data_IF_669836428133
#
_entry.id   IF_669836428133
#
_cell.length_a   1.000
_cell.length_b   1.000
_cell.length_c   1.000
_cell.angle_alpha   90.00
_cell.angle_beta   90.00
_cell.angle_gamma   90.00
#
_symmetry.space_group_name_H-M   'P 1'
#
loop_
_entity.id
_entity.type
_entity.pdbx_description
1 polymer ?
#
# COMPACT_ATOMS: atom_id res chain seq x y z
N UNK A 1 3.46 13.45 -12.15
CA UNK A 1 4.17 11.76 -11.25
C UNK A 1 5.64 12.07 -11.08
N UNK A 2 6.09 11.85 -9.80
CA UNK A 2 7.41 11.91 -9.31
C UNK A 2 8.44 10.91 -10.23
N UNK A 3 9.74 10.95 -10.44
CA UNK A 3 10.74 9.37 -10.66
C UNK A 3 10.08 8.38 -9.98
N UNK A 4 10.18 8.39 -8.50
CA UNK A 4 9.89 7.33 -7.44
C UNK A 4 8.23 6.19 -8.14
N UNK A 5 7.29 7.31 -8.14
CA UNK A 5 5.82 6.74 -8.88
C UNK A 5 6.25 5.96 -10.21
N UNK A 6 6.96 6.52 -11.09
CA UNK A 6 6.75 6.42 -12.70
C UNK A 6 7.85 5.09 -12.33
N UNK A 7 8.72 4.86 -11.62
CA UNK A 7 9.06 3.60 -11.48
C UNK A 7 8.55 2.84 -10.81
N UNK A 8 7.95 3.12 -9.60
CA UNK A 8 6.97 1.87 -8.96
C UNK A 8 6.09 1.42 -9.73
N UNK A 9 5.49 2.51 -10.86
CA UNK A 9 4.47 1.61 -12.00
C UNK A 9 5.11 0.90 -12.51
N UNK A 10 5.68 1.25 -13.35
CA UNK A 10 6.53 -0.17 -14.45
C UNK A 10 6.67 -1.06 -13.70
N UNK A 11 7.77 -1.09 -12.67
CA UNK A 11 7.97 -1.90 -11.76
C UNK A 11 6.67 -3.01 -11.57
N UNK A 12 5.60 -2.16 -10.70
CA UNK A 12 4.38 -2.92 -10.68
C UNK A 12 3.72 -3.99 -12.24
N UNK A 13 3.77 -3.14 -13.06
CA UNK A 13 3.10 -3.69 -14.38
C UNK A 13 3.94 -4.93 -14.95
N UNK A 14 5.47 -4.89 -14.68
CA UNK A 14 6.17 -5.90 -15.57
C UNK A 14 6.52 -7.26 -13.66
N UNK A 15 5.52 -6.88 -12.86
CA UNK A 15 5.60 -7.81 -11.61
C UNK A 15 4.44 -8.90 -12.48
N UNK A 16 2.96 -7.79 -12.44
CA UNK A 16 2.26 -8.20 -13.17
C UNK A 16 2.15 -9.17 -14.12
N UNK A 17 2.59 -9.07 -15.25
CA UNK A 17 2.93 -9.55 -16.21
C UNK A 17 3.63 -10.87 -16.32
N UNK A 18 5.03 -10.75 -15.30
CA UNK A 18 5.79 -11.78 -14.78
C UNK A 18 5.18 -13.24 -13.99
N UNK A 19 4.52 -12.25 -13.33
CA UNK A 19 3.53 -13.64 -12.44
C UNK A 19 1.95 -13.85 -13.20
N UNK A 20 1.95 -13.55 -14.32
CA UNK A 20 0.47 -13.74 -14.89
C UNK A 20 -0.76 -13.49 -13.60
N UNK A 21 -2.20 -13.56 -14.38
CA UNK A 21 -3.27 -13.32 -13.98
C UNK A 21 -3.79 -13.83 -12.56
N UNK A 22 -3.32 -15.01 -12.49
CA UNK A 22 -3.85 -16.26 -11.49
C UNK A 22 -2.93 -16.37 -10.16
N UNK A 23 -1.88 -15.52 -10.02
CA UNK A 23 -1.12 -15.44 -9.35
C UNK A 23 -1.58 -14.89 -8.02
N UNK A 24 -0.65 -15.38 -6.78
CA UNK A 24 -1.10 -14.82 -5.47
C UNK A 24 -0.62 -13.78 -5.59
N UNK A 25 -1.38 -12.52 -4.31
CA UNK A 25 -1.31 -11.25 -4.14
C UNK A 25 -1.04 -11.43 -2.53
N UNK A 26 -0.56 -10.21 -1.32
CA UNK A 26 -0.64 -10.33 -0.09
C UNK A 26 -2.14 -9.29 0.35
N UNK A 27 -2.85 -8.99 -0.55
CA UNK A 27 -4.55 -8.65 -0.51
C UNK A 27 -4.69 -9.91 -0.67
N UNK A 28 -5.74 -10.35 1.25
CA UNK A 28 -6.77 -11.30 0.72
C UNK A 28 -7.63 -11.13 0.31
N UNK A 29 -7.95 -12.13 -0.05
CA UNK A 29 -8.96 -12.64 -1.29
C UNK A 29 -7.93 -12.33 -2.74
N UNK A 30 -7.46 -11.69 -2.81
CA UNK A 30 -7.15 -10.96 -4.49
C UNK A 30 -5.85 -11.51 -4.91
N UNK A 31 -6.16 -12.35 -6.47
CA UNK A 31 -5.21 -12.26 -7.37
C UNK A 31 -4.30 -10.97 -7.82
N UNK A 32 -3.05 -11.19 -8.73
CA UNK A 32 -2.62 -9.92 -9.47
C UNK A 32 -3.72 -9.50 -10.80
N UNK A 33 -4.54 -10.11 -11.37
CA UNK A 33 -5.83 -9.46 -11.71
C UNK A 33 -6.79 -8.63 -10.95
N UNK A 34 -7.33 -8.64 -9.80
CA UNK A 34 -7.82 -8.16 -9.21
C UNK A 34 -7.24 -7.08 -8.68
N UNK A 35 -5.64 -7.34 -8.45
CA UNK A 35 -5.02 -5.87 -8.24
C UNK A 35 -4.88 -5.17 -9.03
N UNK A 36 -4.64 -5.78 -10.34
CA UNK A 36 -4.40 -5.18 -11.60
C UNK A 36 -5.67 -3.89 -12.02
N UNK A 37 -6.92 -4.61 -11.48
CA UNK A 37 -7.93 -3.72 -11.89
C UNK A 37 -8.48 -2.94 -11.17
N UNK A 38 -7.72 -3.19 -9.59
CA UNK A 38 -7.69 -1.68 -8.55
C UNK A 38 -7.27 -0.90 -9.08
N UNK A 39 -5.68 -0.85 -9.04
CA UNK A 39 -5.12 0.45 -9.84
C UNK A 39 -5.35 0.97 -10.85
N UNK A 40 -6.34 0.11 -11.79
CA UNK A 40 -6.60 1.14 -13.06
C UNK A 40 -8.01 1.98 -12.76
N UNK A 41 -9.18 1.05 -11.74
CA UNK A 41 -10.32 1.49 -11.58
C UNK A 41 -9.99 3.59 -10.54
N UNK A 42 -8.98 2.88 -9.60
CA UNK A 42 -8.30 4.12 -8.53
C UNK A 42 -7.78 5.20 -9.67
N UNK A 43 -7.25 4.79 -10.73
CA UNK A 43 -6.91 6.31 -11.44
C UNK A 43 -8.23 6.96 -12.16
N UNK A 44 -8.69 5.95 -12.75
CA UNK A 44 -9.48 6.21 -13.58
C UNK A 44 -10.90 6.23 -13.46
N UNK A 45 -11.15 5.93 -12.29
CA UNK A 45 -13.09 6.07 -11.74
C UNK A 45 -13.10 7.17 -10.71
N UNK A 46 -12.55 8.18 -10.31
CA UNK A 46 -12.58 8.79 -9.41
C UNK A 46 -14.29 8.60 -8.67
N UNK A 47 -15.14 8.50 -9.84
CA UNK A 47 -17.07 8.11 -9.23
C UNK A 47 -16.82 6.83 -8.50
N UNK A 48 -15.87 6.02 -8.74
CA UNK A 48 -16.04 4.49 -7.81
C UNK A 48 -14.75 4.78 -7.00
N UNK A 49 -13.86 5.17 -7.06
CA UNK A 49 -12.73 5.11 -5.62
C UNK A 49 -13.39 5.68 -4.43
N UNK A 50 -14.28 6.93 -4.72
CA UNK A 50 -14.90 7.31 -3.45
C UNK A 50 -15.73 5.92 -2.62
N UNK A 51 -16.32 4.80 -3.32
CA UNK A 51 -16.46 3.97 -2.42
C UNK A 51 -15.28 3.04 -1.67
N UNK A 52 -14.20 3.48 -2.23
CA UNK A 52 -13.23 3.34 -1.23
C UNK A 52 -13.52 3.46 0.47
N UNK A 53 -14.01 5.02 0.31
CA UNK A 53 -13.58 6.01 1.61
C UNK A 53 -15.58 5.75 1.88
N UNK A 54 -16.26 5.58 1.15
CA UNK A 54 -17.06 5.82 1.57
C UNK A 54 -18.87 4.62 1.26
N UNK A 55 -18.67 3.51 2.46
CA UNK A 55 -19.82 2.58 2.42
C UNK A 55 -20.98 2.37 1.47
N UNK A 56 -21.52 3.70 1.40
CA UNK A 56 -22.82 3.32 0.48
C UNK A 56 -22.69 3.32 -0.94
N UNK A 57 -21.34 3.80 -1.47
CA UNK A 57 -20.72 3.38 -2.66
C UNK A 57 -19.77 2.36 -2.93
N UNK A 58 -19.97 1.41 -1.98
CA UNK A 58 -19.32 0.19 -2.41
C UNK A 58 -20.20 -0.76 -3.44
N UNK A 59 -21.54 -0.58 -3.91
CA UNK A 59 -22.12 -1.39 -4.70
C UNK A 59 -21.62 -1.14 -5.91
N UNK A 60 -21.40 0.46 -6.07
CA UNK A 60 -20.65 1.07 -7.25
C UNK A 60 -19.09 0.48 -7.91
N UNK A 61 -18.33 1.01 -6.74
CA UNK A 61 -17.28 0.42 -6.58
C UNK A 61 -17.01 -1.31 -7.18
N UNK A 62 -17.48 -2.58 -6.36
CA UNK A 62 -17.86 -3.65 -6.59
C UNK A 62 -17.76 -3.60 -8.29
N UNK A 63 -18.90 -2.87 -8.55
CA UNK A 63 -19.44 -3.22 -10.05
C UNK A 63 -18.53 -2.97 -11.31
N UNK A 64 -17.68 -1.65 -10.81
CA UNK A 64 -16.77 -1.35 -11.70
C UNK A 64 -15.17 -2.10 -11.91
N UNK A 65 -15.22 -3.07 -10.40
CA UNK A 65 -14.04 -3.60 -10.05
C UNK A 65 -14.33 -5.00 -10.72
N UNK A 66 -15.51 -5.15 -11.22
CA UNK A 66 -16.01 -6.59 -11.99
C UNK A 66 -15.81 -6.75 -13.59
N UNK A 67 -15.82 -4.79 -13.89
CA UNK A 67 -16.15 -4.47 -15.33
C UNK A 67 -14.78 -4.48 -15.60
N UNK A 68 -13.60 -4.27 -14.56
CA UNK A 68 -12.30 -3.98 -14.67
C UNK A 68 -11.73 -5.81 -14.86
N UNK A 69 -11.85 -6.29 -13.79
CA UNK A 69 -11.58 -7.61 -13.67
C UNK A 69 -12.18 -8.45 -15.33
N UNK A 70 -13.07 -8.56 -15.61
CA UNK A 70 -13.77 -8.90 -16.83
C UNK A 70 -12.83 -8.58 -18.02
N UNK A 71 -11.64 -7.61 -18.06
CA UNK A 71 -11.27 -7.18 -19.42
C UNK A 71 -9.90 -8.03 -20.03
N UNK A 72 -9.39 -8.20 -20.95
CA UNK A 72 -8.29 -8.79 -21.10
C UNK A 72 -6.94 -8.63 -20.56
N UNK A 73 -6.29 -9.21 -19.57
CA UNK A 73 -5.68 -8.61 -18.52
C UNK A 73 -4.04 -8.14 -19.68
N UNK A 74 -4.20 -7.91 -20.26
CA UNK A 74 -3.28 -7.35 -20.86
C UNK A 74 -3.21 -6.00 -21.24
N UNK A 75 -4.47 -5.65 -21.70
CA UNK A 75 -5.17 -4.44 -20.96
C UNK A 75 -5.12 -3.57 -20.34
N UNK A 76 -5.60 -4.32 -18.86
CA UNK A 76 -5.26 -3.76 -17.85
C UNK A 76 -3.76 -3.32 -17.71
N UNK A 77 -2.84 -4.00 -17.96
CA UNK A 77 -1.23 -4.01 -17.96
C UNK A 77 -0.97 -2.70 -18.70
N UNK A 78 -1.41 -2.58 -19.83
CA UNK A 78 -1.31 -1.28 -20.48
C UNK A 78 -1.86 0.10 -19.88
N UNK A 79 -3.26 -0.06 -19.11
CA UNK A 79 -3.78 1.13 -19.14
C UNK A 79 -2.71 1.60 -17.51
N UNK A 80 -2.10 0.44 -16.81
CA UNK A 80 -1.50 0.59 -15.86
C UNK A 80 -0.18 1.73 -16.06
N UNK A 81 1.06 0.76 -17.26
CA UNK A 81 1.85 1.55 -17.78
C UNK A 81 1.74 3.07 -18.36
N UNK A 82 0.66 3.24 -19.06
CA UNK A 82 0.49 4.09 -19.47
C UNK A 82 -0.17 5.20 -18.69
N UNK A 83 -0.93 4.54 -17.44
CA UNK A 83 -1.58 6.12 -16.72
C UNK A 83 -2.94 6.84 -17.02
N UNK A 84 -3.73 7.92 -16.42
CA UNK A 84 -4.49 8.40 -16.36
C UNK A 84 -4.32 9.28 -17.74
N UNK A 85 -5.97 9.12 -18.48
CA UNK A 85 -5.52 10.53 -20.10
C UNK A 85 -5.19 11.72 -19.36
N UNK A 86 -4.30 12.21 -20.60
CA UNK A 86 -3.57 13.61 -19.70
C UNK A 86 -5.01 14.62 -19.34
N UNK A 87 -6.47 14.47 -19.96
CA UNK A 87 -7.08 15.34 -19.27
C UNK A 87 -7.64 15.27 -17.97
N UNK A 88 -7.81 13.96 -17.20
CA UNK A 88 -8.18 13.31 -16.36
C UNK A 88 -7.95 14.70 -14.96
N UNK A 89 -8.96 14.69 -14.02
CA UNK A 89 -8.81 15.56 -12.78
C UNK A 89 -7.72 14.80 -11.52
N UNK A 90 -7.63 13.69 -12.22
CA UNK A 90 -6.31 13.20 -11.70
C UNK A 90 -5.34 13.19 -11.52
N UNK A 91 -4.70 14.55 -12.84
CA UNK A 91 -3.77 14.88 -13.45
C UNK A 91 -3.47 16.23 -12.49
N UNK A 92 -4.12 16.48 -11.85
CA UNK A 92 -3.96 17.34 -10.54
C UNK A 92 -2.64 17.18 -9.31
N UNK A 93 -1.49 17.80 -10.06
CA UNK A 93 -0.15 16.98 -9.48
C UNK A 93 -0.03 17.32 -8.22
N UNK A 94 0.15 17.46 -6.91
CA UNK A 94 0.30 17.52 -5.84
C UNK A 94 -0.37 16.75 -4.56
N UNK A 95 -1.31 16.24 -4.23
CA UNK A 95 -2.01 15.62 -3.47
C UNK A 95 -1.73 14.33 -3.93
N UNK A 96 -1.44 14.06 -5.28
CA UNK A 96 -1.99 12.69 -5.88
C UNK A 96 -0.81 11.92 -6.22
N UNK A 97 0.38 12.97 -6.15
CA UNK A 97 1.69 12.28 -6.86
C UNK A 97 2.31 11.33 -5.36
N UNK A 98 2.01 11.80 -4.26
CA UNK A 98 2.62 11.05 -2.97
C UNK A 98 1.82 9.71 -2.98
N UNK A 99 0.57 9.92 -3.03
CA UNK A 99 -0.11 9.16 -2.82
C UNK A 99 -0.12 7.83 -3.86
N UNK A 100 0.26 8.08 -4.73
CA UNK A 100 1.00 6.94 -5.98
C UNK A 100 2.18 6.63 -6.14
N UNK A 101 2.76 6.76 -5.10
CA UNK A 101 4.30 6.54 -4.90
C UNK A 101 4.44 5.36 -3.81
N UNK A 102 3.23 5.50 -2.35
CA UNK A 102 2.68 4.61 -1.78
C UNK A 102 1.66 3.66 -2.34
N UNK A 103 1.16 3.95 -3.26
CA UNK A 103 0.07 2.88 -4.20
C UNK A 103 0.91 2.10 -4.63
N UNK A 104 1.67 2.40 -5.26
CA UNK A 104 2.70 1.35 -6.38
C UNK A 104 3.63 0.64 -5.79
N UNK A 105 4.14 1.40 -4.72
CA UNK A 105 5.24 0.46 -4.26
C UNK A 105 4.70 -0.84 -3.28
N UNK A 106 3.41 -0.21 -2.33
CA UNK A 106 2.47 -0.93 -1.84
C UNK A 106 2.05 -2.37 -2.73
N UNK A 107 1.23 -1.87 -3.78
CA UNK A 107 1.10 -2.86 -4.48
C UNK A 107 1.85 -3.92 -5.20
N UNK A 108 3.27 -3.34 -5.57
CA UNK A 108 4.44 -3.73 -6.22
C UNK A 108 4.93 -4.99 -4.89
N UNK A 109 4.72 -4.52 -3.85
CA UNK A 109 5.66 -5.64 -2.87
C UNK A 109 4.57 -6.36 -2.56
N UNK A 110 3.31 -5.92 -2.54
CA UNK A 110 2.23 -7.31 -2.02
C UNK A 110 2.47 -7.94 -3.08
N UNK A 111 2.68 -8.39 -4.61
CA UNK A 111 2.57 -9.03 -5.48
C UNK A 111 4.14 -9.71 -5.50
N UNK A 112 5.46 -9.18 -4.82
CA UNK A 112 6.55 -9.60 -4.73
C UNK A 112 6.56 -10.52 -3.60
N UNK A 113 5.87 -9.94 -2.54
CA UNK A 113 6.02 -10.98 -1.24
C UNK A 113 5.60 -11.97 -1.09
N UNK A 114 4.01 -12.02 -1.70
CA UNK A 114 3.07 -13.03 -2.28
C UNK A 114 3.53 -14.69 -2.94
N UNK A 115 5.52 -14.00 -3.96
CA UNK A 115 5.93 -15.41 -4.38
C UNK A 115 6.66 -15.94 -3.48
N UNK A 116 6.70 -17.14 -3.43
CA UNK A 116 7.71 -18.32 -3.00
C UNK A 116 9.11 -17.29 -2.63
N UNK A 117 9.58 -17.52 -1.56
CA UNK A 117 11.41 -17.50 -1.47
C UNK A 117 11.55 -16.11 -2.55
N UNK A 118 10.68 -14.98 -1.64
CA UNK A 118 10.91 -13.44 -1.72
C UNK A 118 12.24 -12.67 -0.70
N UNK A 119 12.55 -11.68 -1.36
CA UNK A 119 13.65 -11.50 -0.72
C UNK A 119 13.23 -9.53 -1.02
N UNK A 120 13.61 -8.97 0.84
CA UNK A 120 13.60 -7.36 0.67
C UNK A 120 14.41 -6.90 -0.12
N UNK A 121 14.23 -5.83 -1.05
CA UNK A 121 14.68 -4.88 -2.01
C UNK A 121 15.32 -3.93 -0.90
N UNK A 122 16.75 -3.29 -1.38
CA UNK A 122 17.11 -2.44 -1.00
C UNK A 122 16.76 -1.12 -1.46
N UNK A 123 16.22 -0.43 -0.86
CA UNK A 123 15.66 0.87 -1.80
C UNK A 123 17.13 2.02 -1.17
N UNK A 124 17.17 2.38 -2.27
CA UNK A 124 17.98 3.80 -2.42
C UNK A 124 17.86 5.14 -0.87
N UNK A 125 18.55 5.04 -0.18
CA UNK A 125 18.29 6.87 0.69
C UNK A 125 16.87 7.56 0.42
N UNK A 126 17.17 7.59 -0.77
CA UNK A 126 16.59 9.26 -1.21
C UNK A 126 14.62 8.68 -1.30
N UNK A 127 14.84 7.44 -1.68
CA UNK A 127 13.30 6.84 -1.56
C UNK A 127 12.69 6.39 -0.39
N UNK A 128 13.56 6.06 0.16
CA UNK A 128 13.17 5.67 2.37
C UNK A 128 12.65 6.88 2.42
N UNK A 129 13.21 8.01 2.31
CA UNK A 129 13.27 9.26 3.38
C UNK A 129 11.88 9.73 2.40
N UNK A 130 11.41 9.64 1.34
CA UNK A 130 10.11 10.20 0.77
C UNK A 130 8.82 9.09 1.21
N UNK A 131 9.11 8.16 1.12
CA UNK A 131 8.25 6.70 1.81
C UNK A 131 8.39 7.20 3.17
N UNK A 132 9.26 7.53 4.22
CA UNK A 132 9.23 7.86 5.68
C UNK A 132 8.22 9.66 5.80
N UNK A 133 8.53 10.62 4.95
CA UNK A 133 7.53 11.88 5.21
C UNK A 133 6.55 11.59 4.65
N UNK A 134 5.91 10.52 4.15
CA UNK A 134 5.09 10.27 3.85
C UNK A 134 3.79 8.93 5.10
N UNK A 135 4.80 8.49 5.26
CA UNK A 135 4.25 8.27 6.60
C UNK A 135 4.34 8.50 7.84
N UNK A 136 5.14 9.48 7.83
CA UNK A 136 5.10 10.32 9.11
C UNK A 136 3.68 11.59 8.98
N UNK A 137 3.55 11.69 7.87
CA UNK A 137 2.36 12.62 8.20
C UNK A 137 0.51 11.68 7.65
N UNK A 138 0.83 10.46 7.40
CA UNK A 138 -0.27 9.50 7.54
C UNK A 138 -0.20 8.59 8.76
N UNK A 139 0.57 8.41 10.15
CA UNK A 139 0.76 7.40 10.67
C UNK A 139 -0.32 8.03 11.48
N UNK A 140 -1.10 9.03 12.14
CA UNK A 140 -2.04 8.87 12.76
C UNK A 140 -3.52 8.17 12.13
N UNK A 141 -3.83 8.72 10.74
CA UNK A 141 -4.76 7.98 10.03
C UNK A 141 -4.78 6.46 9.90
N UNK A 142 -2.97 5.55 9.55
CA UNK A 142 -3.08 4.64 9.24
C UNK A 142 -2.71 3.60 10.47
N UNK A 143 -2.39 4.39 11.70
CA UNK A 143 -2.82 3.52 13.01
C UNK A 143 -3.83 4.16 14.10
N UNK A 144 -4.81 4.38 13.72
CA UNK A 144 -5.92 5.46 14.38
C UNK A 144 -6.79 3.77 15.20
N UNK A 145 -6.76 2.79 14.41
CA UNK A 145 -7.12 1.41 14.61
C UNK A 145 -6.25 0.55 15.34
N UNK A 146 -4.92 0.84 15.60
CA UNK A 146 -4.13 0.01 16.78
C UNK A 146 -4.75 -0.15 17.96
N UNK A 147 -4.56 -1.25 18.65
CA UNK A 147 -5.21 -1.84 20.24
C UNK A 147 -4.91 -1.38 20.99
N UNK A 148 -3.39 -0.72 21.52
CA UNK A 148 -2.57 0.12 22.02
C UNK A 148 -2.02 1.04 21.66
N UNK A 149 -0.91 1.62 22.46
CA UNK A 149 -0.46 2.62 22.26
C UNK A 149 0.69 2.11 20.66
N UNK A 150 0.78 3.00 19.68
CA UNK A 150 1.93 2.54 18.28
C UNK A 150 2.90 3.98 18.23
N UNK A 151 3.68 3.19 18.46
CA UNK A 151 5.25 4.19 17.69
C UNK A 151 5.74 3.72 16.90
N UNK A 152 6.11 4.31 15.55
CA UNK A 152 6.73 3.78 14.43
C UNK A 152 8.41 4.78 14.36
N UNK A 153 9.39 3.71 14.76
CA UNK A 153 10.95 4.22 14.71
C UNK A 153 11.54 3.77 13.76
N UNK A 154 12.72 4.69 12.65
CA UNK A 154 13.86 4.71 12.11
C UNK A 154 14.62 3.98 13.12
N UNK A 155 15.62 3.11 12.36
CA UNK A 155 17.11 2.81 12.88
C UNK A 155 17.88 4.09 13.53
N UNK A 156 17.97 5.25 13.17
CA UNK A 156 18.23 6.51 13.00
C UNK A 156 17.53 7.46 14.18
N UNK A 157 17.00 6.63 14.98
CA UNK A 157 16.38 7.29 15.72
C UNK A 157 14.62 7.78 15.74
N UNK A 158 14.63 8.14 13.80
CA UNK A 158 13.35 9.14 13.95
C UNK A 158 12.24 8.36 14.42
N UNK A 159 10.88 9.37 15.05
CA UNK A 159 10.21 8.45 15.19
C UNK A 159 8.85 9.02 14.46
N UNK A 160 7.47 8.28 14.65
CA UNK A 160 6.18 9.32 14.54
C UNK A 160 5.10 8.25 15.30
N UNK A 161 4.77 8.69 15.70
CA UNK A 161 3.13 8.57 16.77
C UNK A 161 1.96 7.98 16.10
N UNK A 162 1.99 6.91 16.18
CA UNK A 162 0.99 6.16 15.00
C UNK A 162 -0.48 5.72 15.61
N UNK A 163 -0.66 6.22 17.30
CA UNK A 163 -1.53 6.10 18.13
C UNK A 163 -1.16 6.14 19.42
N UNK A 164 -2.23 7.00 19.61
CA UNK A 164 -1.80 7.32 21.41
C UNK A 164 -2.59 6.13 22.13
N UNK A 165 -1.93 5.62 23.30
CA UNK A 165 -2.58 4.76 24.36
C UNK A 165 -1.33 4.37 25.14
N UNK A 166 -1.94 2.86 26.26
CA UNK A 166 -0.98 3.05 26.87
C UNK A 166 -1.36 1.25 27.02
N UNK A 167 -0.52 -0.14 27.28
CA UNK A 167 0.77 -0.29 26.47
C UNK A 167 1.17 0.71 25.72
N UNK A 168 2.08 0.76 25.26
CA UNK A 168 3.24 1.17 24.20
C UNK A 168 4.17 -0.27 23.29
N UNK A 169 3.86 0.07 22.07
CA UNK A 169 4.40 -0.58 21.07
C UNK A 169 5.27 0.18 20.13
N UNK A 170 6.25 0.06 19.87
CA UNK A 170 7.62 0.70 19.27
C UNK A 170 7.61 -0.61 18.13
N UNK A 171 7.84 -0.20 17.00
CA UNK A 171 7.94 -0.46 15.66
C UNK A 171 9.20 -0.41 14.68
N UNK A 172 10.29 -0.67 15.14
CA UNK A 172 11.75 -0.01 14.25
C UNK A 172 11.84 -0.95 12.96
N UNK A 173 11.77 -0.15 12.11
CA UNK A 173 12.58 -0.61 10.73
C UNK A 173 12.78 0.07 9.58
N UNK A 174 13.56 -0.23 8.37
CA UNK A 174 13.08 1.02 7.54
C UNK A 174 12.23 1.15 6.90
N UNK A 175 11.87 2.50 6.26
CA UNK A 175 10.93 3.33 6.43
C UNK A 175 9.90 2.45 5.47
N UNK A 176 10.19 1.94 4.56
CA UNK A 176 9.34 1.41 3.57
C UNK A 176 8.64 -0.30 4.60
N UNK A 177 9.79 -0.91 5.09
CA UNK A 177 9.14 -2.12 6.28
C UNK A 177 7.36 -1.22 7.31
N UNK A 178 7.92 0.09 7.97
CA UNK A 178 6.92 0.49 8.24
C UNK A 178 5.80 0.78 8.21
N UNK A 179 6.11 0.57 6.86
CA UNK A 179 5.09 1.71 5.86
C UNK A 179 4.18 -0.08 5.20
N UNK A 180 4.34 -0.83 5.31
CA UNK A 180 4.06 -2.02 5.03
C UNK A 180 3.80 -2.36 6.45
N UNK A 181 4.04 -2.60 7.18
CA UNK A 181 3.55 -2.62 8.60
C UNK A 181 2.50 -1.69 8.89
N UNK A 182 2.44 -0.73 8.90
CA UNK A 182 1.32 0.03 9.17
C UNK A 182 0.06 -0.02 8.22
N UNK A 183 0.25 -0.38 6.71
CA UNK A 183 -0.73 -0.77 5.86
C UNK A 183 -1.07 -2.30 6.09
N UNK A 184 -1.08 -2.90 7.45
CA UNK A 184 -1.38 -4.14 7.24
C UNK A 184 -0.70 -5.41 7.06
N UNK A 185 0.42 -5.26 6.85
CA UNK A 185 1.22 -6.25 6.00
C UNK A 185 1.85 -6.52 7.35
N UNK A 186 1.71 -6.78 8.19
CA UNK A 186 2.49 -7.12 8.99
C UNK A 186 3.53 -8.38 9.80
N UNK A 187 2.97 -9.29 9.23
CA UNK A 187 3.39 -10.41 8.87
C UNK A 187 4.63 -10.81 7.70
N UNK A 188 5.14 -9.81 6.99
CA UNK A 188 5.25 -9.89 5.64
C UNK A 188 6.64 -8.56 5.68
N UNK A 189 6.46 -8.12 6.53
CA UNK A 189 7.09 -6.30 7.54
C UNK A 189 8.23 -6.80 7.84
N UNK A 190 9.35 -6.67 7.47
CA UNK A 190 10.92 -6.80 8.64
C UNK A 190 10.78 -5.77 9.48
N UNK A 191 10.39 -5.75 10.44
CA UNK A 191 10.21 -5.13 11.58
C UNK A 191 10.48 -5.88 13.08
N UNK A 192 11.41 -4.92 13.96
CA UNK A 192 11.52 -5.31 15.53
C UNK A 192 9.90 -4.96 16.12
N UNK A 193 10.05 -5.20 17.11
CA UNK A 193 9.01 -4.85 17.75
C UNK A 193 9.29 -4.63 19.65
N UNK A 194 9.07 -3.64 20.39
CA UNK A 194 9.49 -3.82 21.00
C UNK A 194 8.03 -3.00 22.31
N UNK A 195 7.97 -3.73 22.86
CA UNK A 195 6.80 -2.99 24.09
C UNK A 195 5.95 -4.41 25.19
N UNK A 196 5.33 -4.60 26.06
CA UNK A 196 4.92 -5.38 26.43
C UNK A 196 4.15 -6.68 25.27
N UNK A 197 4.68 -7.59 26.00
CA UNK A 197 4.41 -8.76 24.87
C UNK A 197 2.73 -9.01 24.63
N UNK A 198 2.19 -9.65 25.89
CA UNK A 198 0.63 -9.20 25.21
C UNK A 198 -0.21 -8.07 24.07
N UNK A 199 0.54 -7.22 24.53
CA UNK A 199 0.37 -5.62 23.42
C UNK A 199 0.69 -5.76 22.42
N UNK A 200 2.11 -6.05 22.16
CA UNK A 200 3.11 -6.99 21.03
C UNK A 200 1.75 -8.29 19.97
N UNK A 201 1.49 -8.75 20.94
CA UNK A 201 0.54 -9.95 20.14
C UNK A 201 -0.63 -9.13 19.57
N UNK A 202 -0.76 -8.79 19.82
CA UNK A 202 -2.56 -8.24 19.72
C UNK A 202 -2.38 -6.74 18.76
N UNK A 203 -0.90 -6.05 17.94
CA UNK A 203 -0.78 -5.41 17.27
C UNK A 203 -0.44 -6.33 16.09
N UNK A 204 -0.11 -7.83 16.23
CA UNK A 204 0.63 -8.45 15.19
C UNK A 204 -1.34 -9.37 14.78
N UNK A 205 -1.86 -9.23 15.33
CA UNK A 205 -3.25 -10.03 15.07
C UNK A 205 -4.22 -9.17 14.47
N UNK A 206 -4.16 -7.28 14.83
CA UNK A 206 -4.76 -6.67 14.04
C UNK A 206 -4.68 -6.95 12.60
N UNK A 207 -5.86 -7.02 12.09
CA UNK A 207 -5.99 -7.49 10.47
C UNK A 207 -5.84 -5.70 10.09
N UNK A 208 -6.21 -4.68 10.56
CA UNK A 208 -6.20 -3.72 10.10
C UNK A 208 -5.88 -2.44 10.94
N UNK A 209 -5.04 -1.56 11.41
CA UNK A 209 -4.26 -0.53 11.77
C UNK A 209 -4.96 0.67 11.80
N UNK A 210 -5.97 0.68 10.39
CA UNK A 210 -6.79 2.34 10.24
C UNK A 210 -6.98 2.35 8.88
N UNK A 211 -7.24 1.85 7.95
CA UNK A 211 -7.40 2.05 6.63
C UNK A 211 -7.93 0.78 6.05
#
# INVERSE_FOLDING_TARGET
MSTHAKRERLLLADLLEAEGPDAPTLCEGWKTRDLAAHVVVRERRPDAAGGILIKQLAPRLDRVMEEFTGKPYEELLQLIRTGPPRFSPFALKQIDEMSNVVEFYVHAEDVRRAQPDWTPRELDPVFQDALWSRLERTARLTGRGAPTGLVLRRPDGQTAVAHRGAPVVTVTGEPSELLMFALGRQREAKVELEGDPDAIAKVREAKELGL
#
